data_IF_659997050982
#
_entry.id   IF_659997050982
#
_cell.length_a   1.000
_cell.length_b   1.000
_cell.length_c   1.000
_cell.angle_alpha   90.00
_cell.angle_beta   90.00
_cell.angle_gamma   90.00
#
_symmetry.space_group_name_H-M   'P 1'
#
loop_
_entity.id
_entity.type
_entity.pdbx_description
1 polymer ?
#
# COMPACT_ATOMS: atom_id res chain seq x y z
N UNK A 1 19.59 -10.29 12.52
CA UNK A 1 18.36 -8.68 12.33
C UNK A 1 16.94 -8.89 12.53
N UNK A 2 16.94 -8.26 13.75
CA UNK A 2 15.40 -7.71 13.93
C UNK A 2 14.80 -7.60 13.04
N UNK A 3 13.68 -9.01 12.74
CA UNK A 3 12.26 -8.50 11.80
C UNK A 3 11.83 -7.66 12.29
N UNK A 4 11.92 -6.11 11.40
CA UNK A 4 10.81 -5.50 11.47
C UNK A 4 9.30 -5.01 11.37
N UNK A 5 8.55 -6.32 11.13
CA UNK A 5 7.78 -6.72 10.10
C UNK A 5 6.76 -7.06 11.39
N UNK A 6 6.01 -6.52 11.65
CA UNK A 6 4.72 -7.70 12.43
C UNK A 6 4.10 -8.68 11.59
N UNK A 7 3.09 -9.20 12.28
CA UNK A 7 2.58 -10.55 12.32
C UNK A 7 1.22 -10.14 10.88
N UNK A 8 1.07 -8.53 10.38
CA UNK A 8 0.24 -7.88 9.34
C UNK A 8 0.99 -7.45 8.66
N UNK A 9 1.96 -7.87 8.49
CA UNK A 9 3.13 -7.43 7.29
C UNK A 9 3.48 -5.95 7.21
N UNK A 10 3.02 -5.19 8.32
CA UNK A 10 3.34 -3.53 8.42
C UNK A 10 4.66 -3.56 8.96
N UNK A 11 5.53 -2.30 8.20
CA UNK A 11 6.82 -2.20 8.68
C UNK A 11 8.05 -2.61 7.82
N UNK A 12 9.00 -3.01 7.61
CA UNK A 12 10.52 -3.04 7.34
C UNK A 12 10.18 -4.44 6.34
N UNK A 13 10.55 -4.73 5.38
CA UNK A 13 11.02 -5.88 4.55
C UNK A 13 12.13 -6.13 3.81
N UNK A 14 13.43 -7.08 4.10
CA UNK A 14 14.44 -7.27 4.01
C UNK A 14 14.47 -7.11 2.22
N UNK A 15 16.06 -6.79 1.41
CA UNK A 15 15.92 -8.02 0.50
C UNK A 15 15.74 -8.79 0.28
N UNK A 16 15.20 -9.73 -0.75
CA UNK A 16 15.09 -10.76 -0.95
C UNK A 16 13.99 -12.17 -0.33
N UNK A 17 13.29 -10.81 0.48
CA UNK A 17 12.31 -11.74 1.95
C UNK A 17 11.07 -11.91 0.86
N UNK A 18 10.70 -10.94 -0.59
CA UNK A 18 9.42 -11.43 -0.83
C UNK A 18 9.45 -12.29 -2.16
N UNK A 19 8.63 -13.21 -2.17
CA UNK A 19 8.56 -14.20 -3.22
C UNK A 19 7.04 -14.11 -3.66
N UNK A 20 7.15 -13.13 -4.67
CA UNK A 20 6.13 -14.05 -5.43
C UNK A 20 5.74 -14.90 -6.90
N UNK A 21 6.54 -15.29 -7.20
CA UNK A 21 6.40 -16.55 -7.94
C UNK A 21 7.72 -16.95 -8.15
N UNK A 22 7.39 -18.11 -7.17
CA UNK A 22 8.27 -19.08 -6.67
C UNK A 22 8.74 -19.78 -7.33
N UNK A 23 8.61 -20.36 -9.25
CA UNK A 23 9.28 -20.85 -10.06
C UNK A 23 10.48 -19.95 -10.77
N UNK A 24 10.39 -18.03 -10.54
CA UNK A 24 11.30 -18.31 -11.78
C UNK A 24 12.39 -16.95 -10.49
N UNK A 25 11.33 -16.96 -9.11
CA UNK A 25 12.33 -16.02 -8.42
C UNK A 25 13.17 -16.94 -7.54
N UNK A 26 14.67 -17.72 -7.85
CA UNK A 26 15.59 -18.02 -7.25
C UNK A 26 15.60 -17.52 -5.69
N UNK A 27 16.02 -16.20 -6.00
CA UNK A 27 16.59 -15.40 -4.69
C UNK A 27 15.88 -14.32 -4.11
N UNK A 28 14.39 -14.83 -4.69
CA UNK A 28 13.14 -13.39 -3.97
C UNK A 28 13.43 -12.02 -5.10
N UNK A 29 12.65 -11.15 -4.32
CA UNK A 29 12.90 -9.91 -5.15
C UNK A 29 14.01 -8.82 -5.05
N UNK A 30 14.91 -8.31 -5.83
CA UNK A 30 15.80 -7.53 -5.26
C UNK A 30 15.37 -5.82 -4.87
N UNK A 31 14.63 -5.96 -3.96
CA UNK A 31 13.92 -4.85 -3.40
C UNK A 31 13.92 -4.79 -1.99
N UNK A 32 13.84 -4.04 -1.27
CA UNK A 32 13.41 -3.54 0.02
C UNK A 32 12.20 -2.98 0.11
N UNK A 33 11.49 -3.15 1.14
CA UNK A 33 10.07 -2.57 0.91
C UNK A 33 9.71 -1.85 2.55
N UNK A 34 8.89 -0.58 2.83
CA UNK A 34 8.30 -0.72 4.08
C UNK A 34 6.96 -0.41 3.48
N UNK A 35 6.13 -1.40 4.16
CA UNK A 35 4.73 -1.22 4.30
C UNK A 35 3.94 -0.43 5.95
N UNK A 36 3.62 0.82 5.19
CA UNK A 36 2.72 1.47 6.00
C UNK A 36 0.58 1.14 5.48
N UNK A 37 -0.02 1.22 6.43
CA UNK A 37 -1.48 0.74 6.24
C UNK A 37 -2.06 1.85 6.65
N UNK A 38 -2.98 2.06 6.74
CA UNK A 38 -4.17 2.89 7.52
C UNK A 38 -4.19 3.15 8.78
N UNK A 39 -3.46 3.96 9.89
CA UNK A 39 -4.14 3.55 11.46
C UNK A 39 -4.97 3.34 11.72
N UNK A 40 -5.18 1.99 12.53
CA UNK A 40 -5.95 1.33 13.09
C UNK A 40 -5.24 1.00 14.74
N UNK A 41 -6.09 1.64 15.55
CA UNK A 41 -5.68 1.14 17.21
C UNK A 41 -6.15 0.04 17.25
N UNK A 42 -4.86 -0.41 18.32
CA UNK A 42 -4.51 -1.80 18.99
C UNK A 42 -5.76 -2.76 19.79
N UNK A 43 -6.89 -2.07 19.87
CA UNK A 43 -8.30 -2.63 20.06
C UNK A 43 -9.14 -2.78 18.88
N UNK A 44 -9.22 -2.46 17.71
CA UNK A 44 -10.15 -2.59 16.40
C UNK A 44 -10.45 -4.12 16.52
N UNK A 45 -12.02 -4.23 16.90
CA UNK A 45 -12.35 -5.74 16.29
C UNK A 45 -11.57 -6.47 15.07
N UNK A 46 -11.74 -5.43 13.55
CA UNK A 46 -11.03 -5.99 12.57
C UNK A 46 -9.20 -6.48 12.64
N UNK A 47 -8.66 -6.35 13.73
CA UNK A 47 -7.36 -6.54 13.90
C UNK A 47 -6.85 -8.47 13.53
N UNK A 48 -7.89 -8.72 13.04
CA UNK A 48 -8.12 -10.59 12.35
C UNK A 48 -7.93 -10.58 10.67
N UNK A 49 -8.24 -9.45 10.68
CA UNK A 49 -7.69 -9.40 8.76
C UNK A 49 -6.51 -9.03 8.64
N UNK A 50 -6.30 -9.71 7.64
CA UNK A 50 -5.43 -9.49 6.83
C UNK A 50 -4.96 -8.08 6.08
N UNK A 51 -3.56 -7.97 6.84
CA UNK A 51 -2.48 -6.42 6.37
C UNK A 51 -4.12 -5.28 7.28
N UNK A 52 -4.74 -5.37 8.04
CA UNK A 52 -5.55 -4.90 9.18
C UNK A 52 -4.32 -4.90 10.71
N UNK A 53 -4.06 -3.84 10.69
CA UNK A 53 -3.14 -3.73 11.80
C UNK A 53 -2.19 -2.80 12.81
N UNK A 54 -2.02 -2.27 13.86
CA UNK A 54 -0.78 -1.05 13.71
C UNK A 54 0.07 -0.90 12.96
N UNK A 55 0.67 0.30 12.48
CA UNK A 55 1.24 0.82 11.57
C UNK A 55 2.70 0.68 12.54
N UNK A 56 4.32 -0.37 12.10
CA UNK A 56 5.34 0.20 12.97
C UNK A 56 5.85 1.14 12.30
N UNK A 57 6.52 1.91 12.91
CA UNK A 57 7.04 3.39 13.09
C UNK A 57 8.38 3.58 13.12
N UNK A 58 9.54 3.71 12.48
CA UNK A 58 11.20 3.59 12.91
C UNK A 58 10.88 4.84 13.64
N UNK A 59 12.12 4.31 14.76
CA UNK A 59 11.97 5.76 16.10
C UNK A 59 12.75 6.89 15.75
N UNK A 60 12.54 7.87 16.39
CA UNK A 60 12.78 9.13 15.77
C UNK A 60 14.52 9.72 15.82
N UNK A 61 15.09 8.49 16.63
CA UNK A 61 16.56 8.59 16.51
C UNK A 61 16.98 7.93 15.48
N UNK A 62 16.26 6.73 14.66
CA UNK A 62 16.83 6.37 13.31
C UNK A 62 16.40 7.16 11.94
N UNK A 63 15.50 7.54 12.04
CA UNK A 63 14.78 8.73 11.00
C UNK A 63 13.90 9.55 11.78
N UNK A 64 14.40 11.06 12.12
CA UNK A 64 13.66 12.13 12.61
C UNK A 64 12.90 12.61 11.32
N UNK A 65 11.11 12.87 11.85
CA UNK A 65 10.20 13.17 10.79
C UNK A 65 10.19 12.92 10.04
N UNK A 66 9.81 11.39 9.68
CA UNK A 66 9.78 10.29 8.74
C UNK A 66 8.38 9.90 8.79
N UNK A 67 7.42 9.51 9.96
CA UNK A 67 6.17 9.20 9.97
C UNK A 67 5.26 10.52 9.51
N UNK A 68 5.74 11.68 10.10
CA UNK A 68 5.10 12.95 9.59
C UNK A 68 5.65 13.56 8.11
N UNK A 69 6.59 13.00 7.40
CA UNK A 69 6.41 13.18 6.00
C UNK A 69 5.46 12.03 5.02
N UNK A 70 5.62 10.51 6.15
CA UNK A 70 5.13 9.93 5.25
C UNK A 70 3.31 9.83 5.39
N UNK A 71 2.75 10.42 6.03
CA UNK A 71 1.94 10.78 6.73
C UNK A 71 1.18 12.16 5.99
N UNK A 72 1.77 12.63 5.73
CA UNK A 72 1.57 13.35 4.49
C UNK A 72 1.84 13.27 2.71
N UNK A 73 2.91 12.48 2.88
CA UNK A 73 2.97 12.04 1.41
C UNK A 73 1.41 11.32 0.71
N UNK A 74 1.06 9.97 1.79
CA UNK A 74 -0.20 9.32 2.02
C UNK A 74 -1.43 10.29 1.85
N UNK A 75 -1.65 11.32 2.47
CA UNK A 75 -2.70 12.63 2.39
C UNK A 75 -2.59 12.98 1.07
N UNK A 76 -1.53 13.45 0.46
CA UNK A 76 -1.64 14.11 -0.57
C UNK A 76 -1.77 13.75 -1.56
N UNK A 77 -0.91 12.28 -2.00
CA UNK A 77 -1.39 10.81 -2.90
C UNK A 77 -2.71 10.83 -2.93
N UNK A 78 -3.78 10.54 -1.74
CA UNK A 78 -5.11 10.28 -1.70
C UNK A 78 -5.49 11.24 -3.01
N UNK A 79 -5.42 12.30 -2.34
CA UNK A 79 -6.07 13.77 -3.00
C UNK A 79 -5.58 13.63 -4.28
N UNK A 80 -4.57 13.50 -4.84
CA UNK A 80 -4.62 13.17 -6.60
C UNK A 80 -5.14 12.00 -7.38
N UNK A 81 -5.63 10.51 -6.41
CA UNK A 81 -6.52 9.65 -6.67
C UNK A 81 -7.75 10.32 -6.96
N UNK A 82 -8.08 11.16 -5.91
CA UNK A 82 -9.53 10.94 -5.37
C UNK A 82 -9.89 12.47 -6.58
N UNK A 83 -8.85 13.02 -6.88
CA UNK A 83 -9.25 13.86 -7.65
C UNK A 83 -9.28 13.32 -9.66
N UNK A 84 -8.80 12.70 -9.59
CA UNK A 84 -8.67 11.95 -10.38
C UNK A 84 -9.68 10.61 -10.99
N UNK A 85 -10.34 10.44 -9.58
CA UNK A 85 -11.56 9.38 -10.04
C UNK A 85 -12.75 9.98 -10.54
N UNK A 86 -13.26 11.80 -9.83
CA UNK A 86 -14.05 12.45 -10.97
C UNK A 86 -13.78 12.25 -12.22
N UNK A 87 -12.89 12.32 -12.66
CA UNK A 87 -12.91 12.42 -14.21
C UNK A 87 -13.18 10.36 -14.86
N UNK A 88 -12.91 9.32 -14.35
CA UNK A 88 -12.83 8.20 -14.72
C UNK A 88 -14.46 7.61 -15.24
N UNK A 89 -15.39 8.36 -13.99
CA UNK A 89 -16.67 7.94 -14.68
C UNK A 89 -17.46 8.39 -15.92
N UNK A 90 -16.60 9.67 -16.69
CA UNK A 90 -16.78 10.12 -17.81
C UNK A 90 -16.55 9.74 -18.71
N UNK A 91 -14.99 8.57 -18.56
CA UNK A 91 -14.25 8.07 -19.48
C UNK A 91 -14.82 6.85 -19.61
N UNK A 92 -15.51 5.95 -18.34
CA UNK A 92 -15.99 4.96 -18.57
C UNK A 92 -17.44 4.34 -18.81
N UNK A 93 -17.95 5.95 -19.32
CA UNK A 93 -19.62 6.00 -19.09
C UNK A 93 -20.37 5.71 -18.15
N UNK A 94 -20.14 5.93 -17.02
CA UNK A 94 -20.87 5.55 -16.26
C UNK A 94 -21.53 6.84 -15.42
N UNK A 95 -22.45 6.53 -15.00
CA UNK A 95 -23.63 8.07 -14.63
C UNK A 95 -23.22 8.74 -13.32
N UNK A 96 -22.28 7.95 -12.79
CA UNK A 96 -21.44 8.71 -11.69
C UNK A 96 -20.74 8.02 -11.07
N UNK A 97 -19.69 8.52 -10.15
CA UNK A 97 -18.52 8.08 -9.44
C UNK A 97 -19.19 6.99 -8.42
N UNK A 98 -20.00 6.75 -8.27
CA UNK A 98 -21.21 5.62 -7.06
C UNK A 98 -21.09 4.75 -7.60
N UNK A 99 -21.63 4.79 -9.00
CA UNK A 99 -21.46 3.20 -9.93
C UNK A 99 -20.38 3.15 -9.95
N UNK A 100 -19.25 3.51 -10.36
CA UNK A 100 -17.78 3.43 -10.23
C UNK A 100 -17.20 2.96 -9.28
N UNK A 101 -17.52 3.26 -7.87
CA UNK A 101 -17.32 2.63 -6.49
C UNK A 101 -18.19 1.47 -5.84
N UNK A 102 -19.11 1.13 -6.99
CA UNK A 102 -20.21 0.36 -6.43
C UNK A 102 -19.63 -0.77 -7.92
N UNK A 103 -19.12 -0.74 -8.55
CA UNK A 103 -18.36 -1.74 -9.59
C UNK A 103 -16.86 -1.92 -9.16
N UNK A 104 -15.96 -1.45 -8.67
CA UNK A 104 -15.07 -1.38 -8.38
C UNK A 104 -14.91 -2.67 -6.87
N UNK A 105 -16.27 -2.35 -5.91
CA UNK A 105 -15.85 -3.11 -5.00
C UNK A 105 -16.38 -4.80 -5.00
N UNK A 106 -16.44 -4.86 -6.78
CA UNK A 106 -17.03 -6.51 -7.21
C UNK A 106 -16.32 -6.84 -7.88
N UNK A 107 -14.95 -6.21 -8.24
CA UNK A 107 -14.53 -7.03 -9.26
C UNK A 107 -12.98 -7.43 -8.42
N UNK A 108 -13.11 -7.70 -7.28
CA UNK A 108 -11.98 -8.00 -6.41
C UNK A 108 -11.57 -10.04 -6.69
N UNK A 109 -10.85 -10.45 -7.77
CA UNK A 109 -10.16 -11.46 -8.09
C UNK A 109 -8.56 -11.55 -8.11
N UNK A 110 -8.16 -12.30 -7.55
CA UNK A 110 -6.95 -12.13 -7.14
C UNK A 110 -6.17 -13.36 -8.44
N UNK A 111 -5.43 -13.04 -8.91
CA UNK A 111 -4.77 -13.92 -9.81
C UNK A 111 -3.49 -13.37 -10.61
N UNK A 112 -2.37 -13.39 -10.65
CA UNK A 112 -0.94 -12.31 -11.40
C UNK A 112 -0.96 -11.74 -10.45
N UNK A 113 0.25 -10.95 -10.86
CA UNK A 113 0.86 -9.86 -10.09
C UNK A 113 0.24 -8.26 -10.42
N UNK A 114 -1.39 -8.19 -10.59
CA UNK A 114 -1.66 -7.66 -10.07
C UNK A 114 -2.09 -7.19 -8.92
N UNK A 115 -1.94 -5.69 -8.46
CA UNK A 115 -1.60 -5.22 -7.39
C UNK A 115 -3.27 -5.40 -6.71
N UNK A 116 -3.55 -5.60 -5.59
CA UNK A 116 -5.12 -5.62 -4.77
C UNK A 116 -5.11 -4.21 -4.21
N UNK A 117 -5.87 -3.93 -4.99
CA UNK A 117 -6.56 -2.17 -4.75
C UNK A 117 -7.19 -1.83 -5.84
N UNK A 118 -8.37 -0.83 -5.90
CA UNK A 118 -9.13 -0.12 -6.39
C UNK A 118 -8.48 0.63 -7.01
N UNK A 119 -7.61 1.25 -6.76
CA UNK A 119 -6.88 2.88 -7.16
C UNK A 119 -5.62 2.75 -6.88
N UNK A 120 -4.28 2.92 -7.95
CA UNK A 120 -3.03 3.12 -6.93
C UNK A 120 -2.35 4.66 -7.93
N UNK A 121 -2.19 5.41 -6.46
CA UNK A 121 -0.92 6.41 -7.19
C UNK A 121 0.40 5.70 -6.63
N UNK A 122 1.36 6.38 -7.98
CA UNK A 122 2.71 5.82 -7.40
C UNK A 122 3.61 6.83 -7.85
N UNK A 123 4.72 7.51 -7.24
CA UNK A 123 5.48 8.17 -7.32
C UNK A 123 6.76 7.48 -7.37
N UNK A 124 7.15 7.55 -8.76
CA UNK A 124 8.73 7.33 -8.96
C UNK A 124 9.08 8.77 -8.74
N UNK A 125 10.40 8.01 -7.51
CA UNK A 125 11.25 9.10 -7.27
C UNK A 125 12.75 8.35 -7.61
N UNK A 126 13.31 8.62 -8.97
CA UNK A 126 14.32 8.00 -9.63
C UNK A 126 15.41 9.33 -9.44
N UNK A 127 16.32 8.40 -8.25
CA UNK A 127 17.91 8.57 -7.56
C UNK A 127 18.45 8.12 -8.89
N UNK A 128 18.92 8.93 -9.68
CA UNK A 128 20.43 8.96 -10.59
C UNK A 128 21.58 9.63 -9.48
N UNK A 129 22.46 8.51 -9.48
CA UNK A 129 23.39 8.51 -8.35
C UNK A 129 24.74 9.21 -9.88
#
# INVERSE_FOLDING_TARGET
MKVLRNKQHRGYTPLFDEHLDPVNQINGDYKEGYYIGIEVPENDPNLEKLLYGPNVWPTADILTGWRETMEKYHREALLVVFGSLVLLPRILDLRSSEELVARARVEFVSGGSSQSGFARASACIWFWT
#
